data_IF_960904132983
#
_entry.id   IF_960904132983
#
_cell.length_a   1.000
_cell.length_b   1.000
_cell.length_c   1.000
_cell.angle_alpha   90.00
_cell.angle_beta   90.00
_cell.angle_gamma   90.00
#
_symmetry.space_group_name_H-M   'P 1'
#
loop_
_entity.id
_entity.type
_entity.pdbx_description
1 polymer ?
#
# COMPACT_ATOMS: atom_id res chain seq x y z
N UNK A 1 -14.12 1.27 -1.72
CA UNK A 1 -14.81 1.45 -0.53
C UNK A 1 -12.95 1.55 0.24
N UNK A 2 -12.97 2.05 1.91
CA UNK A 2 -11.66 2.48 2.31
C UNK A 2 -11.85 2.20 3.05
N UNK A 3 -10.48 1.10 3.51
CA UNK A 3 -10.15 0.32 5.00
C UNK A 3 -8.92 1.07 5.30
N UNK A 4 -8.96 1.19 7.08
CA UNK A 4 -7.70 1.38 7.35
C UNK A 4 -7.74 0.41 8.53
N UNK A 5 -6.31 0.11 8.51
CA UNK A 5 -6.06 -1.24 9.69
C UNK A 5 -4.57 -0.55 10.69
N UNK A 6 -5.21 -0.29 11.75
CA UNK A 6 -3.98 0.40 12.61
C UNK A 6 -3.38 -0.20 13.93
N UNK A 7 -2.89 -1.42 13.53
CA UNK A 7 -2.83 -2.39 14.56
C UNK A 7 -1.35 -2.56 14.03
N UNK A 8 -0.76 -2.35 13.02
CA UNK A 8 0.84 -2.47 12.58
C UNK A 8 1.31 -1.13 13.22
N UNK A 9 0.82 -0.16 13.42
CA UNK A 9 0.98 1.19 13.51
C UNK A 9 1.40 1.13 15.25
N UNK A 10 0.38 0.69 15.99
CA UNK A 10 0.44 0.65 17.22
C UNK A 10 1.36 -0.37 17.79
N UNK A 11 1.67 -1.67 17.24
CA UNK A 11 3.04 -2.66 17.74
C UNK A 11 4.25 -1.66 17.27
N UNK A 12 4.02 -0.36 16.00
CA UNK A 12 5.34 0.03 15.76
C UNK A 12 5.71 1.34 16.83
N UNK A 13 4.74 2.05 17.17
CA UNK A 13 4.99 2.94 18.32
C UNK A 13 5.33 1.90 19.74
N UNK A 14 4.72 1.09 19.90
CA UNK A 14 5.46 0.13 21.41
C UNK A 14 6.69 -0.51 21.26
N UNK A 15 7.24 -0.31 19.86
CA UNK A 15 8.76 -0.47 19.60
C UNK A 15 8.74 -2.28 19.55
N UNK A 16 7.99 -2.97 19.27
CA UNK A 16 7.76 -4.30 19.46
C UNK A 16 7.34 -4.81 18.17
N UNK A 17 8.75 -5.31 17.42
CA UNK A 17 8.80 -6.12 16.35
C UNK A 17 8.14 -6.56 15.87
N UNK A 18 7.94 -8.02 16.97
CA UNK A 18 7.45 -9.59 16.45
C UNK A 18 5.79 -9.11 16.97
N UNK A 19 4.91 -8.60 17.10
CA UNK A 19 3.96 -7.74 17.08
C UNK A 19 3.55 -7.54 15.85
N UNK A 20 4.60 -6.28 15.36
CA UNK A 20 4.39 -5.67 13.92
C UNK A 20 4.24 -6.59 12.81
N UNK A 21 5.14 -7.74 12.99
CA UNK A 21 4.74 -8.66 12.24
C UNK A 21 3.59 -9.69 12.40
N UNK A 22 3.42 -10.15 13.27
CA UNK A 22 1.95 -10.95 14.00
C UNK A 22 1.34 -10.05 13.01
N UNK A 23 0.91 -8.21 13.07
CA UNK A 23 0.06 -7.78 12.82
C UNK A 23 -0.15 -8.12 11.06
N UNK A 24 0.99 -7.30 10.65
CA UNK A 24 0.86 -7.82 9.22
C UNK A 24 0.82 -9.13 8.44
N UNK A 25 0.84 -9.98 9.14
CA UNK A 25 0.77 -11.44 8.81
C UNK A 25 -1.11 -12.05 8.70
N UNK A 26 -1.40 -11.05 9.76
CA UNK A 26 -3.26 -11.37 10.31
C UNK A 26 -3.68 -10.59 8.92
N UNK A 27 -3.39 -9.29 8.95
CA UNK A 27 -3.65 -8.93 7.81
C UNK A 27 -3.76 -9.31 6.34
N UNK A 28 -2.41 -10.23 5.56
CA UNK A 28 -2.11 -10.76 4.87
C UNK A 28 -3.18 -11.80 4.64
N UNK A 29 -3.49 -12.58 5.64
CA UNK A 29 -4.77 -13.22 5.81
C UNK A 29 -5.74 -12.93 5.29
N UNK A 30 -6.43 -12.20 5.27
CA UNK A 30 -7.46 -11.13 5.41
C UNK A 30 -7.74 -10.69 3.66
N UNK A 31 -6.55 -10.87 2.85
CA UNK A 31 -6.67 -10.47 1.55
C UNK A 31 -7.35 -11.41 0.52
N UNK A 32 -7.49 -12.49 0.63
CA UNK A 32 -8.34 -13.61 0.01
C UNK A 32 -9.65 -13.08 -0.03
N UNK A 33 -9.97 -12.59 1.23
CA UNK A 33 -11.63 -11.90 1.22
C UNK A 33 -12.23 -10.80 0.70
N UNK A 34 -10.96 -9.94 0.88
CA UNK A 34 -10.77 -8.50 0.43
C UNK A 34 -10.86 -8.95 -1.14
N UNK A 35 -10.00 -9.57 -2.10
CA UNK A 35 -10.01 -9.88 -3.62
C UNK A 35 -10.94 -10.50 -3.74
N UNK A 36 -12.04 -11.25 -3.16
CA UNK A 36 -13.58 -11.69 -3.49
C UNK A 36 -14.36 -10.81 -3.59
N UNK A 37 -14.33 -9.57 -2.84
CA UNK A 37 -15.06 -8.50 -3.38
C UNK A 37 -14.79 -7.83 -4.35
N UNK A 38 -14.25 -8.44 -5.50
CA UNK A 38 -14.46 -8.07 -7.24
C UNK A 38 -14.50 -6.73 -7.28
N UNK A 39 -13.17 -5.71 -6.48
CA UNK A 39 -12.72 -4.69 -6.99
C UNK A 39 -11.93 -4.08 -8.33
N UNK A 40 -12.39 -3.81 -9.41
CA UNK A 40 -11.70 -3.56 -10.11
C UNK A 40 -10.42 -2.79 -10.45
N UNK A 41 -10.27 -1.97 -9.24
CA UNK A 41 -8.96 -1.58 -8.74
C UNK A 41 -8.45 -1.74 -7.53
N UNK A 42 -7.62 -2.39 -7.17
CA UNK A 42 -7.12 -2.60 -5.15
C UNK A 42 -6.13 -1.86 -5.28
N UNK A 43 -5.93 -0.95 -3.99
CA UNK A 43 -4.61 -0.47 -3.46
C UNK A 43 -4.14 -0.75 -2.06
N UNK A 44 -3.31 -1.08 -1.66
CA UNK A 44 -2.40 -1.19 -0.35
C UNK A 44 -1.48 -0.54 -0.17
N UNK A 45 -1.44 0.21 1.01
CA UNK A 45 0.07 1.42 1.21
C UNK A 45 -0.29 1.55 2.87
N UNK A 46 1.16 1.90 3.12
CA UNK A 46 0.58 2.73 4.64
C UNK A 46 0.29 4.17 4.23
N UNK A 47 -0.26 4.65 5.61
CA UNK A 47 0.38 6.41 5.23
C UNK A 47 0.76 6.78 5.82
N UNK A 48 1.76 6.50 6.43
CA UNK A 48 3.03 6.78 7.26
C UNK A 48 4.06 5.34 7.53
N UNK A 49 5.22 6.08 7.81
CA UNK A 49 6.35 4.63 8.17
C UNK A 49 6.40 4.99 9.79
N UNK A 50 6.11 3.70 10.57
CA UNK A 50 6.29 3.77 11.81
C UNK A 50 7.02 2.43 12.31
N UNK A 51 8.56 2.78 12.25
CA UNK A 51 9.79 1.50 12.31
C UNK A 51 9.71 1.43 14.07
N UNK A 52 9.86 -0.19 14.23
CA UNK A 52 9.38 -0.10 15.62
C UNK A 52 11.03 -0.08 16.09
N UNK A 53 11.92 0.37 15.54
CA UNK A 53 13.70 0.35 15.84
C UNK A 53 13.57 2.05 16.30
N UNK A 54 12.63 2.84 15.79
CA UNK A 54 12.69 4.36 16.31
C UNK A 54 11.30 4.13 16.93
N UNK A 55 10.58 3.79 17.27
CA UNK A 55 9.20 3.59 18.30
C UNK A 55 8.42 5.17 18.17
N UNK A 56 8.33 5.56 17.16
CA UNK A 56 7.51 6.71 16.68
C UNK A 56 7.35 6.47 15.25
N UNK A 57 6.59 7.72 14.46
CA UNK A 57 6.15 7.93 13.30
C UNK A 57 8.06 8.27 12.69
N UNK A 58 8.31 7.40 11.43
CA UNK A 58 9.08 8.03 10.73
C UNK A 58 9.00 8.34 9.21
N UNK A 59 10.18 9.44 8.48
CA UNK A 59 10.25 9.55 7.36
C UNK A 59 10.25 8.88 5.99
N UNK A 60 10.60 7.29 6.28
CA UNK A 60 10.75 6.59 5.38
C UNK A 60 9.54 7.13 4.38
N UNK A 61 9.69 6.27 2.89
CA UNK A 61 9.25 6.07 2.14
C UNK A 61 8.26 4.68 3.03
N UNK A 62 6.66 4.83 2.30
CA UNK A 62 6.25 3.91 2.65
C UNK A 62 5.75 3.06 1.51
N UNK A 63 5.42 1.41 0.94
CA UNK A 63 5.25 0.39 0.08
C UNK A 63 3.88 0.67 -0.50
N UNK A 64 3.81 1.04 -2.26
CA UNK A 64 2.67 0.59 -2.44
C UNK A 64 2.30 0.29 -3.54
N UNK A 65 1.32 -0.75 -3.81
CA UNK A 65 0.51 -1.31 -4.72
C UNK A 65 -0.63 -0.47 -5.38
N UNK A 66 -0.74 -1.28 -6.33
CA UNK A 66 -1.77 -0.81 -7.61
C UNK A 66 -1.96 -1.81 -8.06
N UNK A 67 -3.45 -2.46 -7.91
CA UNK A 67 -3.53 -3.68 -9.00
C UNK A 67 -4.72 -3.27 -9.81
N UNK A 68 -4.60 -3.34 -11.07
CA UNK A 68 -5.75 -3.12 -11.58
C UNK A 68 -5.69 -4.31 -12.65
N UNK A 69 -6.60 -4.57 -14.41
CA UNK A 69 -6.65 -4.21 -15.47
C UNK A 69 -5.87 -3.75 -16.12
N UNK A 70 -5.23 -2.46 -15.65
CA UNK A 70 -4.45 -1.42 -16.46
C UNK A 70 -3.61 -1.13 -16.09
N UNK A 71 -3.01 -1.66 -14.64
CA UNK A 71 -1.93 -0.70 -14.05
C UNK A 71 -0.28 -1.41 -14.88
N UNK A 72 -0.52 -1.97 -16.03
CA UNK A 72 0.63 -2.49 -16.10
C UNK A 72 1.36 -3.61 -15.34
N UNK A 73 2.53 -4.82 -15.54
CA UNK A 73 3.04 -5.45 -15.01
C UNK A 73 4.30 -5.01 -14.58
N UNK A 74 4.75 -4.64 -13.68
CA UNK A 74 6.61 -4.40 -13.11
C UNK A 74 7.45 -6.19 -12.81
N UNK A 75 8.65 -6.30 -12.44
CA UNK A 75 8.91 -7.36 -12.36
C UNK A 75 8.96 -7.49 -10.87
N UNK A 76 8.30 -7.20 -9.77
CA UNK A 76 8.27 -6.85 -8.40
C UNK A 76 7.19 -8.24 -7.97
N UNK A 77 7.36 -9.00 -7.32
CA UNK A 77 6.68 -10.32 -7.18
C UNK A 77 6.08 -10.49 -5.54
N UNK A 78 6.71 -9.59 -4.48
CA UNK A 78 6.64 -9.83 -3.46
C UNK A 78 6.26 -8.19 -2.45
N UNK A 79 5.95 -8.08 -1.65
CA UNK A 79 5.55 -6.73 -1.51
C UNK A 79 6.56 -6.31 0.10
N UNK A 80 7.24 -5.73 -0.26
CA UNK A 80 8.14 -5.15 0.98
C UNK A 80 9.04 -3.97 0.57
N UNK A 81 9.38 -3.12 1.39
CA UNK A 81 9.86 -1.79 1.05
C UNK A 81 11.43 -1.79 0.03
N UNK A 82 11.98 -2.78 0.22
CA UNK A 82 13.06 -3.14 -0.67
C UNK A 82 12.57 -3.81 -1.71
N UNK A 83 11.66 -4.48 -2.42
CA UNK A 83 11.23 -5.49 -3.75
C UNK A 83 10.39 -3.71 -4.27
N UNK A 84 9.57 -3.24 -3.49
CA UNK A 84 8.83 -2.17 -4.08
C UNK A 84 9.76 -0.87 -4.56
N UNK A 85 10.93 -0.32 -4.08
CA UNK A 85 11.81 0.26 -4.54
C UNK A 85 11.98 -0.20 -6.14
N UNK A 86 12.43 -1.21 -6.15
CA UNK A 86 12.09 -1.75 -8.06
C UNK A 86 10.73 -1.20 -8.67
N UNK A 87 9.81 -1.27 -8.57
CA UNK A 87 8.71 -1.04 -9.09
C UNK A 87 8.42 -0.16 -10.15
N UNK A 88 7.48 0.56 -10.48
CA UNK A 88 6.97 1.29 -12.18
C UNK A 88 6.70 2.38 -11.53
N UNK A 89 6.03 2.25 -10.21
CA UNK A 89 5.49 3.73 -9.21
C UNK A 89 7.05 4.43 -8.77
N UNK A 90 7.76 4.07 -8.87
CA UNK A 90 9.16 4.75 -8.22
C UNK A 90 8.24 5.78 -6.95
N UNK A 91 8.94 6.74 -6.40
CA UNK A 91 8.93 6.88 -5.55
C UNK A 91 7.89 8.93 -5.32
N UNK A 92 6.63 8.65 -5.52
CA UNK A 92 6.15 9.97 -5.59
C UNK A 92 5.36 10.37 -4.30
N UNK A 93 4.98 11.86 -4.42
CA UNK A 93 4.25 12.02 -3.36
C UNK A 93 2.93 11.21 -3.48
N UNK A 94 2.17 10.91 -1.79
CA UNK A 94 1.35 10.35 -1.82
C UNK A 94 -0.36 10.57 -2.18
N UNK A 95 -0.09 12.03 -2.39
CA UNK A 95 -1.45 12.51 -3.12
C UNK A 95 -1.70 12.42 -4.70
N UNK A 96 -0.46 11.95 -5.22
CA UNK A 96 -0.68 11.61 -6.70
C UNK A 96 -0.91 9.93 -7.29
N UNK A 97 -1.13 9.46 -5.56
CA UNK A 97 -1.70 7.85 -5.65
C UNK A 97 -3.18 7.86 -5.93
N UNK A 98 -3.91 8.89 -5.60
CA UNK A 98 -5.38 9.07 -6.23
C UNK A 98 -5.64 9.14 -7.84
N UNK A 99 -4.69 10.00 -8.12
CA UNK A 99 -5.03 9.95 -9.53
C UNK A 99 -4.70 8.74 -10.41
N UNK A 100 -3.56 8.47 -9.98
CA UNK A 100 -3.35 7.15 -10.76
C UNK A 100 -4.23 6.21 -10.53
N UNK A 101 -4.83 6.02 -9.12
CA UNK A 101 -5.96 4.89 -9.29
C UNK A 101 -7.41 5.26 -9.99
N UNK A 102 -7.37 6.47 -10.30
CA UNK A 102 -8.80 7.13 -10.85
C UNK A 102 -8.06 6.74 -12.13
N UNK A 103 -7.43 6.88 -12.55
CA UNK A 103 -6.60 6.53 -14.34
C UNK A 103 -7.32 5.01 -14.33
N UNK A 104 -6.82 4.09 -13.44
CA UNK A 104 -7.03 2.60 -13.44
C UNK A 104 -8.20 2.05 -13.52
N UNK A 105 -9.00 2.51 -12.62
CA UNK A 105 -10.35 2.65 -12.47
C UNK A 105 -11.28 3.15 -13.68
N UNK A 106 -10.62 4.01 -14.59
CA UNK A 106 -11.57 4.29 -16.02
C UNK A 106 -12.34 5.95 -15.57
N UNK A 107 -11.96 6.48 -14.37
CA UNK A 107 -12.34 7.22 -13.55
C UNK A 107 -12.13 8.74 -13.72
N UNK A 108 -11.32 9.03 -14.66
CA UNK A 108 -10.17 10.13 -15.11
C UNK A 108 -11.27 10.56 -16.34
N UNK A 109 -11.50 12.14 -16.07
CA UNK A 109 -12.42 13.12 -17.32
C UNK A 109 -11.20 13.69 -17.70
N UNK A 110 -10.90 13.26 -19.27
CA UNK A 110 -9.80 14.31 -20.32
C UNK A 110 -10.12 15.40 -19.55
N UNK A 111 -9.14 16.14 -19.85
CA UNK A 111 -8.67 17.82 -19.58
C UNK A 111 -8.32 18.26 -20.98
N UNK A 112 -8.92 18.93 -21.46
CA UNK A 112 -8.96 19.54 -23.36
C UNK A 112 -8.67 18.27 -23.71
N UNK A 113 -8.93 18.65 -25.35
CA UNK A 113 -8.85 17.91 -26.41
C UNK A 113 -10.47 16.87 -26.76
#
# INVERSE_FOLDING_TARGET
>A
FFVHYKDTDKAGEDGNFDAKVDALERFDASLPAIRALGADVLVVSGDHSTPSVLAAHGWQPVPALVWSHYCGADPVTVFTERACAAGTLGVLPAHHLMPLVMANALRLTKFGA
#
